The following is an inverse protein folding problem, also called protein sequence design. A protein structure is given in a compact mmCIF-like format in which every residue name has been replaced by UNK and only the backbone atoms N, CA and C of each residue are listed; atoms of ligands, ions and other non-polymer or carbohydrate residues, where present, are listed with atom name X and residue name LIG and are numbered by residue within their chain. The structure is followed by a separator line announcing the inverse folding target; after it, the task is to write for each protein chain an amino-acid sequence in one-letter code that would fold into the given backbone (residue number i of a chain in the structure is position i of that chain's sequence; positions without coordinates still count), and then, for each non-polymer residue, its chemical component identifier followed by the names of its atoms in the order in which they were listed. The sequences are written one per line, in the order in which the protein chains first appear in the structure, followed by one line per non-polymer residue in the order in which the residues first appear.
data_IF_901867340889
#
_entry.id   IF_901867340889
#
_cell.length_a   1.000
_cell.length_b   1.000
_cell.length_c   1.000
_cell.angle_alpha   90.00
_cell.angle_beta   90.00
_cell.angle_gamma   90.00
#
_symmetry.space_group_name_H-M   'P 1'
#
loop_
_entity.id
_entity.type
_entity.pdbx_description
1 polymer ?
#
# COMPACT_ATOMS: atom_id res chain seq x y z
N UNK A 1 -3.90 13.14 -9.81
CA UNK A 1 -4.79 13.39 -8.31
C UNK A 1 -5.67 12.11 -7.75
N UNK A 2 -5.48 12.78 -6.40
CA UNK A 2 -6.58 11.82 -5.47
C UNK A 2 -7.87 11.98 -5.02
N UNK A 3 -8.87 11.13 -5.08
CA UNK A 3 -9.93 11.96 -4.09
C UNK A 3 -10.42 10.49 -3.06
N UNK A 4 -9.92 11.17 -1.37
CA UNK A 4 -10.32 10.07 -0.57
C UNK A 4 -11.73 10.70 0.20
N UNK A 5 -12.20 9.20 -0.04
CA UNK A 5 -13.30 8.99 1.02
C UNK A 5 -13.58 8.55 2.21
N UNK A 6 -14.32 9.09 3.61
CA UNK A 6 -14.23 8.68 4.64
C UNK A 6 -15.46 8.83 5.11
N UNK A 7 -15.99 7.69 5.98
CA UNK A 7 -16.91 7.36 6.79
C UNK A 7 -17.06 8.13 8.01
N UNK A 8 -18.26 9.18 7.69
CA UNK A 8 -18.42 10.38 8.65
C UNK A 8 -18.90 10.33 9.97
N UNK A 9 -19.02 9.09 10.65
CA UNK A 9 -19.09 8.72 11.81
C UNK A 9 -17.30 7.99 12.58
N UNK A 10 -17.11 7.61 11.65
CA UNK A 10 -15.69 7.23 12.70
C UNK A 10 -14.18 7.68 11.46
N UNK A 11 -14.08 8.29 10.92
CA UNK A 11 -13.47 8.91 10.01
C UNK A 11 -12.11 8.06 9.21
N UNK A 12 -12.86 6.71 9.55
CA UNK A 12 -12.52 5.98 8.31
C UNK A 12 -12.06 6.07 6.99
N UNK A 13 -10.61 5.83 5.97
CA UNK A 13 -10.89 5.77 4.45
C UNK A 13 -11.68 4.55 4.19
N UNK A 14 -12.68 5.18 3.38
CA UNK A 14 -13.39 3.76 2.97
C UNK A 14 -12.98 3.51 1.23
N UNK A 15 -12.65 4.49 0.55
CA UNK A 15 -12.40 4.44 -1.15
C UNK A 15 -11.20 5.60 -1.11
N UNK A 16 -10.13 5.10 -1.97
CA UNK A 16 -9.57 6.29 -2.89
C UNK A 16 -9.98 6.23 -4.34
N UNK A 17 -9.87 7.07 -4.81
CA UNK A 17 -9.76 7.21 -6.39
C UNK A 17 -8.83 7.90 -7.27
N UNK A 18 -8.46 7.10 -7.93
CA UNK A 18 -6.76 7.81 -8.97
C UNK A 18 -7.42 8.68 -10.14
N UNK A 19 -7.48 9.59 -10.06
CA UNK A 19 -8.23 10.57 -11.52
C UNK A 19 -6.21 10.98 -11.94
N UNK A 20 -6.78 11.08 -13.48
CA UNK A 20 -5.89 11.46 -14.47
C UNK A 20 -5.76 13.39 -14.35
N UNK A 21 -4.81 13.76 -15.32
CA UNK A 21 -4.79 15.35 -14.97
C UNK A 21 -6.30 16.21 -15.78
N UNK A 22 -6.99 15.09 -16.73
CA UNK A 22 -8.25 15.54 -17.13
C UNK A 22 -9.51 15.25 -16.57
N UNK A 23 -9.38 15.18 -15.23
CA UNK A 23 -10.43 14.23 -14.46
C UNK A 23 -11.05 12.42 -14.59
N UNK A 24 -9.97 12.37 -15.53
CA UNK A 24 -10.45 10.86 -15.62
C UNK A 24 -10.07 9.85 -14.34
N UNK A 25 -11.06 8.71 -14.22
CA UNK A 25 -11.04 8.00 -13.51
C UNK A 25 -10.16 6.77 -13.94
N UNK A 26 -8.59 6.71 -13.25
CA UNK A 26 -7.88 5.63 -13.86
C UNK A 26 -8.15 4.10 -13.02
N UNK A 27 -8.22 4.30 -11.42
CA UNK A 27 -8.59 3.11 -10.87
C UNK A 27 -8.90 3.66 -9.37
N UNK A 28 -9.67 2.31 -8.91
CA UNK A 28 -10.46 2.81 -7.75
C UNK A 28 -10.26 1.83 -6.48
N UNK A 29 -9.28 1.93 -5.24
CA UNK A 29 -9.63 1.01 -4.11
C UNK A 29 -10.67 1.42 -3.27
N UNK A 30 -11.08 0.12 -2.98
CA UNK A 30 -12.11 0.54 -1.90
C UNK A 30 -11.24 -0.41 -0.27
N UNK A 31 -11.62 0.44 0.38
CA UNK A 31 -11.18 -0.42 2.27
C UNK A 31 -12.13 -1.22 2.92
N UNK A 32 -12.73 -2.18 3.50
CA UNK A 32 -13.50 -2.68 3.73
C UNK A 32 -13.00 -3.90 5.21
N UNK A 33 -14.67 -4.27 6.16
CA UNK A 33 -13.98 -4.96 7.03
C UNK A 33 -12.98 -4.64 8.21
N UNK A 34 -13.26 -3.64 8.71
CA UNK A 34 -12.68 -3.08 9.66
C UNK A 34 -13.31 -3.54 10.89
N UNK A 35 -11.67 -3.87 11.52
CA UNK A 35 -11.76 -4.83 12.73
C UNK A 35 -10.46 -4.07 13.95
N UNK A 36 -10.54 -3.71 15.04
CA UNK A 36 -9.83 -3.59 15.98
C UNK A 36 -8.71 -4.36 16.57
N UNK A 37 -7.48 -3.87 16.47
CA UNK A 37 -6.35 -4.88 16.53
C UNK A 37 -5.51 -3.94 17.11
N UNK A 38 -5.01 -3.74 18.90
CA UNK A 38 -4.00 -3.05 18.96
C UNK A 38 -4.29 -1.74 19.70
N UNK A 39 -5.72 -1.49 19.50
CA UNK A 39 -6.62 -0.27 19.83
C UNK A 39 -6.52 0.30 18.76
N UNK A 40 -6.11 0.03 17.07
CA UNK A 40 -6.41 0.38 16.19
C UNK A 40 -7.28 -0.08 15.25
N UNK A 41 -8.00 0.74 13.91
CA UNK A 41 -9.27 0.31 13.61
C UNK A 41 -8.33 0.03 11.90
N UNK A 42 -8.21 -1.44 11.26
CA UNK A 42 -7.64 -1.94 9.92
C UNK A 42 -8.23 -2.74 9.46
N UNK A 43 -8.46 -1.99 7.95
CA UNK A 43 -9.35 -3.02 7.25
C UNK A 43 -8.48 -4.10 6.78
N UNK A 44 -9.44 -5.01 6.77
CA UNK A 44 -9.03 -6.62 6.63
C UNK A 44 -9.35 -7.03 5.09
N UNK A 45 -9.67 -5.83 4.34
CA UNK A 45 -10.34 -5.89 2.66
C UNK A 45 -9.35 -4.63 2.51
N UNK A 46 -8.15 -4.86 0.95
CA UNK A 46 -8.53 -4.35 -0.13
C UNK A 46 -8.91 -4.55 -1.32
N UNK A 47 -9.34 -3.82 -1.93
CA UNK A 47 -10.10 -4.25 -3.18
C UNK A 47 -9.71 -3.28 -4.56
N UNK A 48 -8.66 -3.43 -5.32
CA UNK A 48 -8.62 -2.69 -6.59
C UNK A 48 -9.11 -2.77 -7.37
N UNK A 49 -10.17 -1.91 -8.63
CA UNK A 49 -11.21 -2.17 -9.08
C UNK A 49 -10.79 -0.95 -10.49
N UNK A 50 -11.05 -1.18 -12.15
CA UNK A 50 -10.75 -0.44 -12.89
C UNK A 50 -11.71 0.75 -12.94
N UNK A 51 -12.12 1.35 -13.83
CA UNK A 51 -12.78 2.56 -13.88
C UNK A 51 -14.51 2.44 -13.53
N UNK A 52 -14.72 0.84 -14.84
CA UNK A 52 -15.87 0.69 -15.16
C UNK A 52 -15.95 -0.10 -13.51
N UNK A 53 -15.47 0.24 -12.63
CA UNK A 53 -16.07 -0.92 -11.02
C UNK A 53 -15.51 -2.19 -11.26
N UNK A 54 -15.50 -2.90 -12.31
CA UNK A 54 -14.68 -3.89 -12.52
C UNK A 54 -13.77 -4.52 -10.78
N UNK A 55 -13.75 -5.35 -10.38
CA UNK A 55 -12.68 -5.25 -9.31
C UNK A 55 -11.50 -6.36 -10.22
N UNK A 56 -10.62 -5.83 -10.37
CA UNK A 56 -9.00 -6.34 -10.58
C UNK A 56 -8.49 -7.43 -9.98
N UNK A 57 -7.64 -7.13 -8.61
CA UNK A 57 -7.09 -7.63 -7.22
C UNK A 57 -8.00 -7.15 -5.91
N UNK A 58 -7.52 -8.31 -5.09
CA UNK A 58 -8.11 -7.69 -3.50
C UNK A 58 -7.23 -8.39 -3.10
N UNK A 59 -6.87 -7.87 -1.94
CA UNK A 59 -5.82 -8.00 -0.66
C UNK A 59 -6.90 -8.61 0.37
N UNK A 60 -6.96 -9.76 1.20
CA UNK A 60 -7.42 -10.02 2.13
C UNK A 60 -6.19 -10.53 3.34
N UNK A 61 -6.41 -9.81 4.52
CA UNK A 61 -5.47 -10.02 5.63
C UNK A 61 -6.13 -10.93 6.31
N UNK A 62 -5.50 -12.19 7.20
CA UNK A 62 -6.46 -13.09 7.96
C UNK A 62 -5.55 -12.48 9.13
N UNK A 63 -4.45 -12.56 9.66
CA UNK A 63 -3.72 -12.31 11.13
C UNK A 63 -2.89 -11.20 10.61
N UNK A 64 -3.41 -10.00 11.40
CA UNK A 64 -2.26 -8.66 11.41
C UNK A 64 -2.20 -8.25 13.08
N UNK A 65 -0.75 -8.01 13.52
CA UNK A 65 -0.49 -7.56 14.47
C UNK A 65 0.22 -6.07 14.37
N UNK A 66 0.36 -5.50 15.08
CA UNK A 66 0.11 -3.48 15.28
C UNK A 66 0.60 -2.97 16.49
N UNK A 67 1.59 -2.35 16.67
CA UNK A 67 2.91 -2.56 16.11
C UNK A 67 4.05 -3.91 16.27
N UNK A 68 4.05 -4.85 15.17
CA UNK A 68 5.27 -5.79 15.56
C UNK A 68 6.52 -5.92 15.47
N UNK A 69 6.93 -6.37 17.31
CA UNK A 69 8.50 -6.30 17.07
C UNK A 69 9.64 -6.35 16.48
N UNK A 70 9.66 -5.83 15.18
CA UNK A 70 10.59 -6.42 14.00
C UNK A 70 12.22 -6.19 13.78
N UNK A 71 12.99 -6.99 13.84
CA UNK A 71 14.54 -5.66 13.63
C UNK A 71 14.53 -5.31 12.59
N UNK A 72 15.57 -4.16 12.34
CA UNK A 72 15.99 -3.46 11.44
C UNK A 72 16.34 -4.09 9.81
N UNK A 73 17.26 -5.25 10.36
CA UNK A 73 17.68 -6.46 9.68
C UNK A 73 16.47 -6.73 8.47
N UNK A 74 15.57 -7.03 8.22
CA UNK A 74 14.47 -7.08 7.34
C UNK A 74 14.08 -6.27 6.75
N UNK A 75 14.70 -5.14 6.96
CA UNK A 75 14.70 -3.76 6.10
C UNK A 75 15.88 -3.33 5.58
N UNK A 76 17.04 -4.52 5.16
CA UNK A 76 18.03 -4.17 4.96
C UNK A 76 17.61 -5.11 3.74
N UNK A 77 18.77 -4.48 2.37
CA UNK A 77 18.78 -5.08 0.94
C UNK A 77 20.03 -6.23 1.69
N UNK A 78 20.06 -7.63 2.00
CA UNK A 78 20.75 -8.51 2.68
C UNK A 78 21.53 -8.70 0.92
N UNK A 79 22.91 -8.22 1.02
CA UNK A 79 23.79 -8.93 0.01
C UNK A 79 23.63 -9.82 -0.43
N UNK A 80 23.61 -10.25 -1.85
CA UNK A 80 23.23 -11.42 -2.47
C UNK A 80 24.56 -11.99 -2.68
N UNK A 81 24.39 -13.33 -2.04
CA UNK A 81 26.19 -13.90 -1.56
C UNK A 81 26.35 -13.86 -3.34
N UNK A 82 28.10 -13.56 -3.46
CA UNK A 82 28.32 -13.60 -4.47
C UNK A 82 28.00 -11.76 -5.61
N UNK A 83 27.37 -10.64 -5.24
CA UNK A 83 27.45 -9.76 -5.71
C UNK A 83 28.58 -8.87 -4.97
N UNK A 84 29.23 -8.46 -5.78
CA UNK A 84 30.12 -7.14 -5.77
C UNK A 84 29.30 -5.77 -6.14
N UNK A 85 28.73 -4.80 -4.56
CA UNK A 85 28.12 -3.75 -5.38
C UNK A 85 29.40 -2.98 -6.17
N UNK A 86 28.84 -2.91 -7.04
CA UNK A 86 29.98 -1.89 -7.79
C UNK A 86 29.11 -0.48 -8.03
N UNK A 87 29.48 0.65 -7.66
CA UNK A 87 29.69 2.03 -7.25
C UNK A 87 30.09 2.31 -8.71
N UNK A 88 28.54 2.76 -9.31
CA UNK A 88 28.62 3.59 -10.71
C UNK A 88 29.26 4.86 -10.79
N UNK A 89 29.12 5.51 -9.55
CA UNK A 89 29.68 6.80 -9.93
C UNK A 89 31.48 6.83 -9.60
N UNK A 90 32.25 6.04 -9.10
CA UNK A 90 33.31 5.71 -9.53
C UNK A 90 34.00 5.37 -10.31
N UNK A 91 32.95 4.92 -11.47
CA UNK A 91 33.84 4.74 -13.03
C UNK A 91 33.29 5.52 -13.50
N UNK A 92 32.55 6.58 -13.57
CA UNK A 92 32.62 7.73 -14.21
C UNK A 92 33.77 8.38 -14.60
N UNK A 93 34.81 8.53 -13.44
CA UNK A 93 36.48 9.13 -13.62
C UNK A 93 37.29 7.83 -14.32
N UNK A 94 37.28 8.63 -15.58
CA UNK A 94 38.71 8.16 -16.49
C UNK A 94 38.16 9.54 -17.88
#
# INVERSE_FOLDING_TARGET
TFVLWFARQTLLLTRWEMLASDGTLLARVSLADYRRVNDQDFPFEIALSDPQGKQEASVYYERVELPPHLPDSLFTLAPIAGVQEVDVDALAVE
#
